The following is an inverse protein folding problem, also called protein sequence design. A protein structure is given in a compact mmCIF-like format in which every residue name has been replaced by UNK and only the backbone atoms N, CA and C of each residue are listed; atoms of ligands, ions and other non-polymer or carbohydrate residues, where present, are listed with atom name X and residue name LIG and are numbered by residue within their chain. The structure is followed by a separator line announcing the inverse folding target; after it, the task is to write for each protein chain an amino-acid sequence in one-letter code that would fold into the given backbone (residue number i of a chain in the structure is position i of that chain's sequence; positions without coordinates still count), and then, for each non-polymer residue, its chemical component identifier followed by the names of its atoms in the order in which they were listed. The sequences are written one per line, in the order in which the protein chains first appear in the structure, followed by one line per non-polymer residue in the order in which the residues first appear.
data_IF_517577849415
#
_entry.id   IF_517577849415
#
_cell.length_a   1.000
_cell.length_b   1.000
_cell.length_c   1.000
_cell.angle_alpha   90.00
_cell.angle_beta   90.00
_cell.angle_gamma   90.00
#
_symmetry.space_group_name_H-M   'P 1'
#
loop_
_entity.id
_entity.type
_entity.pdbx_description
1 polymer ?
#
# COMPACT_ATOMS: atom_id res chain seq x y z
N UNK A 1 11.86 -14.06 -7.11
CA UNK A 1 13.11 -13.95 -6.65
C UNK A 1 13.87 -13.49 -7.73
N UNK A 2 14.11 -14.23 -8.29
CA UNK A 2 15.19 -14.06 -9.99
C UNK A 2 14.71 -12.98 -10.40
N UNK A 3 13.54 -12.30 -10.81
CA UNK A 3 12.94 -10.86 -11.04
C UNK A 3 13.26 -9.68 -10.53
N UNK A 4 13.24 -9.93 -8.64
CA UNK A 4 13.60 -8.84 -7.58
C UNK A 4 14.86 -9.03 -8.13
N UNK A 5 15.94 -9.69 -7.68
CA UNK A 5 17.10 -9.62 -7.77
C UNK A 5 17.80 -9.32 -8.97
N UNK A 6 17.23 -9.52 -10.23
CA UNK A 6 17.87 -8.65 -11.79
C UNK A 6 17.19 -7.07 -11.45
N UNK A 7 16.39 -6.93 -11.42
CA UNK A 7 16.23 -5.21 -11.07
C UNK A 7 17.03 -4.77 -9.62
N UNK A 8 17.34 -6.18 -8.88
CA UNK A 8 18.45 -5.16 -7.64
C UNK A 8 19.40 -4.90 -8.22
N UNK A 9 19.90 -5.60 -8.68
CA UNK A 9 21.38 -5.62 -9.64
C UNK A 9 21.56 -4.56 -10.33
N UNK A 10 20.92 -4.61 -11.21
CA UNK A 10 20.61 -4.20 -12.30
C UNK A 10 20.63 -2.47 -11.71
N UNK A 11 20.16 -2.02 -10.68
CA UNK A 11 19.91 -1.30 -10.17
C UNK A 11 20.99 -0.35 -9.32
N UNK A 12 21.58 -1.24 -8.46
CA UNK A 12 22.96 -1.16 -7.73
C UNK A 12 23.84 -1.05 -8.75
N UNK A 13 24.24 -1.37 -9.71
CA UNK A 13 24.98 -1.04 -10.93
C UNK A 13 24.74 0.92 -11.63
N UNK A 14 23.59 0.66 -11.78
CA UNK A 14 22.66 2.15 -12.12
C UNK A 14 23.40 3.31 -11.22
N UNK A 15 23.34 2.89 -9.77
CA UNK A 15 23.64 3.97 -8.86
C UNK A 15 24.93 3.69 -8.84
N UNK A 16 25.75 3.14 -8.99
CA UNK A 16 26.98 3.12 -8.53
C UNK A 16 27.77 3.84 -9.65
N UNK A 17 27.01 4.20 -11.08
CA UNK A 17 27.96 4.73 -12.12
C UNK A 17 26.87 6.14 -12.72
N UNK A 18 25.95 6.15 -12.15
CA UNK A 18 25.26 7.95 -11.74
C UNK A 18 24.97 8.13 -10.31
N UNK A 19 25.76 8.17 -9.14
CA UNK A 19 25.22 8.59 -7.85
C UNK A 19 24.63 9.88 -7.72
N UNK A 20 24.51 10.91 -8.83
CA UNK A 20 23.84 12.27 -8.39
C UNK A 20 22.29 12.35 -8.94
N UNK A 21 21.72 10.95 -9.36
CA UNK A 21 20.42 11.01 -9.83
C UNK A 21 19.10 10.47 -9.12
N UNK A 22 20.05 10.00 -8.07
CA UNK A 22 18.87 9.19 -7.25
C UNK A 22 18.97 8.87 -5.68
N UNK A 23 18.61 9.69 -5.02
CA UNK A 23 18.41 10.09 -3.70
C UNK A 23 17.15 10.52 -3.34
N UNK A 24 16.04 10.55 -3.34
CA UNK A 24 14.90 10.81 -3.23
C UNK A 24 14.43 10.74 -1.54
N UNK A 25 13.71 9.51 -1.41
CA UNK A 25 13.01 9.61 -0.46
C UNK A 25 14.14 8.24 0.87
N UNK A 26 15.26 7.68 0.31
CA UNK A 26 16.13 7.23 1.72
C UNK A 26 17.12 8.44 2.00
N UNK A 27 17.09 9.62 1.28
CA UNK A 27 18.05 11.03 1.48
C UNK A 27 16.93 11.63 2.34
N UNK A 28 15.58 11.66 2.67
CA UNK A 28 14.67 12.14 3.15
C UNK A 28 14.76 11.30 4.69
N UNK A 29 14.88 10.54 4.41
CA UNK A 29 14.57 9.47 6.24
C UNK A 29 16.04 9.50 6.68
N UNK A 30 16.97 9.59 5.92
CA UNK A 30 17.93 9.94 6.28
C UNK A 30 18.63 10.96 7.16
N UNK A 31 18.09 12.54 6.24
CA UNK A 31 17.85 13.82 6.40
C UNK A 31 17.02 14.03 7.76
N UNK A 32 15.76 13.74 8.16
CA UNK A 32 15.02 13.46 8.74
C UNK A 32 15.32 13.10 10.24
N UNK A 33 16.00 11.99 10.12
CA UNK A 33 16.61 11.36 11.21
C UNK A 33 17.53 11.81 11.61
N UNK A 34 18.11 12.30 11.08
CA UNK A 34 19.45 13.38 11.78
C UNK A 34 19.08 14.64 12.23
N UNK A 35 18.36 15.40 11.65
CA UNK A 35 17.38 16.79 11.83
C UNK A 35 17.05 16.20 13.29
N UNK A 36 16.00 15.05 13.40
CA UNK A 36 15.80 14.77 14.59
C UNK A 36 17.15 14.47 16.46
N UNK A 37 18.29 14.43 15.63
CA UNK A 37 18.88 14.21 16.40
C UNK A 37 19.45 15.54 17.08
N UNK A 38 19.54 16.53 16.58
CA UNK A 38 19.80 17.94 15.87
C UNK A 38 19.06 19.00 16.33
N UNK A 39 18.04 18.55 16.21
CA UNK A 39 16.97 19.59 16.61
C UNK A 39 15.78 18.89 16.01
N UNK A 40 14.67 18.52 17.14
CA UNK A 40 13.36 17.67 16.87
C UNK A 40 12.68 18.87 16.34
N UNK A 41 12.25 19.69 16.68
CA UNK A 41 11.49 20.93 16.21
C UNK A 41 11.71 21.26 14.74
N UNK A 42 12.65 21.14 14.60
CA UNK A 42 12.56 21.38 12.93
C UNK A 42 12.45 20.50 11.56
N UNK A 43 12.08 19.30 12.46
CA UNK A 43 12.13 18.27 11.27
C UNK A 43 11.00 18.46 10.60
N UNK A 44 9.56 19.31 10.83
CA UNK A 44 8.32 19.33 10.16
C UNK A 44 8.54 20.84 9.95
N UNK A 45 9.50 21.51 9.44
CA UNK A 45 9.12 23.37 9.50
C UNK A 45 9.79 23.28 8.27
N UNK A 46 8.35 24.50 7.76
CA UNK A 46 8.38 24.87 5.90
C UNK A 46 10.04 25.02 5.34
N UNK A 47 10.85 25.54 6.22
CA UNK A 47 11.70 25.92 6.34
C UNK A 47 12.85 25.11 5.79
N UNK A 48 12.72 23.65 5.97
CA UNK A 48 13.49 22.76 5.66
C UNK A 48 13.00 22.14 4.27
N UNK A 49 14.23 22.37 3.89
CA UNK A 49 14.46 21.49 2.41
C UNK A 49 13.53 20.71 2.09
N UNK A 50 13.48 19.66 3.01
CA UNK A 50 12.70 17.92 2.73
C UNK A 50 11.56 18.40 3.63
N UNK A 51 11.01 19.65 4.07
CA UNK A 51 10.05 19.45 4.65
C UNK A 51 8.68 18.93 3.77
N UNK A 52 8.38 18.99 2.56
CA UNK A 52 7.30 18.75 1.52
C UNK A 52 7.72 17.15 1.54
N UNK A 53 8.61 16.47 1.91
CA UNK A 53 8.97 14.82 1.62
C UNK A 53 8.34 14.45 2.47
N UNK A 54 8.39 15.08 3.71
CA UNK A 54 8.35 14.37 5.52
C UNK A 54 6.97 13.94 5.67
N UNK A 55 6.58 12.96 5.05
CA UNK A 55 4.91 12.48 5.40
C UNK A 55 5.26 11.32 6.39
N UNK A 56 6.09 11.00 6.92
CA UNK A 56 6.01 9.93 8.24
C UNK A 56 6.17 10.29 9.53
N UNK A 57 5.15 9.89 10.39
CA UNK A 57 4.89 9.91 12.02
C UNK A 57 6.69 9.57 12.56
N UNK A 58 6.15 10.64 13.53
CA UNK A 58 7.87 10.72 14.05
C UNK A 58 8.33 9.19 14.84
N UNK A 59 7.88 7.96 14.99
CA UNK A 59 8.38 6.83 15.51
C UNK A 59 8.94 6.29 14.16
N UNK A 60 8.99 6.60 12.47
CA UNK A 60 9.66 6.01 11.58
C UNK A 60 10.94 6.64 11.76
N UNK A 61 11.03 7.91 11.83
CA UNK A 61 12.04 9.21 11.85
C UNK A 61 13.13 8.62 13.15
N UNK A 62 12.64 8.55 14.11
CA UNK A 62 13.69 7.81 14.96
C UNK A 62 14.13 6.72 15.18
N UNK A 63 13.29 5.78 14.05
CA UNK A 63 14.18 4.63 13.95
C UNK A 63 15.40 4.37 13.27
N UNK A 64 15.15 5.61 11.93
CA UNK A 64 16.49 5.99 11.09
C UNK A 64 17.52 7.20 12.28
N UNK A 65 17.15 7.62 12.68
CA UNK A 65 17.93 8.62 13.70
C UNK A 65 18.93 7.66 14.65
N UNK A 66 18.19 6.61 15.17
CA UNK A 66 18.75 5.85 16.23
C UNK A 66 19.78 4.42 15.75
N UNK A 67 19.38 4.58 14.44
CA UNK A 67 20.33 3.24 13.48
C UNK A 67 20.97 3.97 12.10
N UNK A 68 20.06 4.15 11.22
CA UNK A 68 21.03 4.55 9.96
C UNK A 68 21.32 6.33 10.28
N UNK A 69 20.95 6.51 10.69
CA UNK A 69 21.62 8.66 10.39
C UNK A 69 22.99 8.77 10.97
N UNK A 70 23.33 7.57 12.15
CA UNK A 70 24.31 7.90 12.79
C UNK A 70 25.52 7.22 11.90
N UNK A 71 25.39 6.53 10.90
CA UNK A 71 26.12 6.29 9.55
C UNK A 71 26.39 7.69 8.78
N UNK A 72 27.89 7.67 7.71
CA UNK A 72 28.06 8.18 6.60
C UNK A 72 26.71 7.50 5.76
N UNK A 73 26.20 8.40 5.10
CA UNK A 73 24.98 8.42 4.22
C UNK A 73 25.06 7.00 3.02
N UNK A 74 26.77 7.20 2.59
CA UNK A 74 26.47 6.22 1.59
C UNK A 74 26.43 4.53 1.98
N UNK A 75 27.08 4.31 3.54
CA UNK A 75 27.01 3.27 4.40
C UNK A 75 25.47 2.97 4.51
N UNK A 76 24.70 3.85 4.94
CA UNK A 76 23.34 3.92 5.02
C UNK A 76 22.75 3.61 4.41
N UNK A 77 22.82 4.11 3.06
CA UNK A 77 22.02 3.52 1.86
C UNK A 77 22.07 2.32 1.61
N UNK A 78 23.31 1.62 1.28
CA UNK A 78 23.78 0.29 1.43
C UNK A 78 23.06 -0.57 2.06
N UNK A 79 23.12 -0.42 3.14
CA UNK A 79 22.45 -0.93 4.29
C UNK A 79 20.59 -1.19 4.22
N UNK A 80 20.58 0.17 3.64
CA UNK A 80 18.86 0.47 3.81
C UNK A 80 18.16 -0.23 2.45
N UNK A 81 19.21 -0.64 1.40
CA UNK A 81 18.82 -1.00 0.12
C UNK A 81 18.98 -2.47 0.10
N UNK A 82 20.28 -2.89 0.81
CA UNK A 82 20.36 -4.75 1.42
C UNK A 82 19.13 -4.53 2.57
N UNK A 83 18.76 -4.32 3.14
CA UNK A 83 17.49 -4.21 3.56
C UNK A 83 16.20 -4.49 2.93
N UNK A 84 15.97 -3.20 2.31
CA UNK A 84 15.12 -3.64 1.30
C UNK A 84 14.76 -4.96 0.29
N UNK A 85 15.89 -5.33 0.15
CA UNK A 85 15.90 -6.40 -0.79
C UNK A 85 15.50 -7.75 -0.10
N UNK A 86 15.72 -7.90 1.17
CA UNK A 86 15.14 -8.61 1.86
C UNK A 86 13.66 -8.76 2.17
N UNK A 87 13.28 -7.27 2.37
CA UNK A 87 11.74 -7.24 2.37
C UNK A 87 11.34 -7.02 0.99
N UNK A 88 11.74 -7.36 0.42
CA UNK A 88 10.93 -7.77 -1.19
C UNK A 88 10.87 -9.13 -1.50
N UNK A 89 11.82 -9.84 -0.62
CA UNK A 89 11.71 -10.91 -1.40
C UNK A 89 11.01 -11.94 -0.31
N UNK A 90 11.03 -11.28 1.06
CA UNK A 90 9.45 -11.79 2.41
C UNK A 90 8.29 -11.48 1.72
N UNK A 91 8.40 -9.81 0.86
CA UNK A 91 7.05 -9.71 0.72
C UNK A 91 6.07 -10.84 -0.27
N UNK A 92 7.62 -11.29 -1.01
CA UNK A 92 7.02 -12.42 -2.43
C UNK A 92 6.20 -13.51 -1.51
N UNK A 93 7.41 -13.85 -0.57
CA UNK A 93 6.86 -15.55 0.05
C UNK A 93 5.77 -15.07 1.08
N UNK A 94 5.45 -13.97 1.78
CA UNK A 94 4.26 -13.41 2.65
C UNK A 94 2.93 -13.70 1.41
N UNK A 95 3.08 -13.29 0.34
CA UNK A 95 1.75 -13.11 -0.51
C UNK A 95 1.92 -14.79 -1.02
N UNK A 96 2.91 -15.35 -0.74
CA UNK A 96 2.86 -16.71 -1.75
C UNK A 96 2.11 -18.03 -0.54
N UNK A 97 2.44 -17.36 0.74
CA UNK A 97 1.96 -18.22 2.05
C UNK A 97 0.36 -17.33 2.23
N UNK A 98 -0.07 -16.14 1.81
CA UNK A 98 -1.59 -16.16 2.34
C UNK A 98 -2.45 -17.09 0.53
N UNK A 99 -1.96 -17.16 -0.32
CA UNK A 99 -1.93 -17.88 -1.91
C UNK A 99 -2.19 -19.02 -1.08
N UNK A 100 -1.69 -19.87 -0.33
CA UNK A 100 -1.78 -20.96 -0.22
C UNK A 100 -3.21 -21.45 1.14
N UNK A 101 -2.95 -20.35 2.10
CA UNK A 101 -3.92 -20.01 3.15
C UNK A 101 -5.43 -20.43 2.62
N UNK A 102 -5.24 -19.36 1.26
CA UNK A 102 -6.53 -19.04 0.82
C UNK A 102 -6.85 -20.52 0.08
N UNK A 103 -6.16 -21.36 -0.33
CA UNK A 103 -6.75 -22.34 -1.02
C UNK A 103 -6.25 -22.44 -2.65
N UNK A 104 -4.83 -21.83 -2.69
CA UNK A 104 -4.26 -21.85 -4.18
C UNK A 104 -3.51 -22.96 -3.75
N UNK A 105 -3.62 -24.42 -4.45
CA UNK A 105 -3.18 -25.31 -3.72
C UNK A 105 -2.07 -25.67 -5.37
N UNK A 106 -2.02 -25.25 -6.49
CA UNK A 106 -0.99 -25.84 -7.59
C UNK A 106 0.01 -24.26 -7.80
N UNK A 107 1.64 -25.40 -7.76
CA UNK A 107 2.52 -24.17 -7.86
C UNK A 107 2.03 -23.23 -9.38
N UNK A 108 1.59 -23.81 -10.71
CA UNK A 108 1.40 -23.03 -11.51
C UNK A 108 0.24 -21.68 -11.48
N UNK A 109 -0.61 -22.06 -10.89
CA UNK A 109 -1.58 -21.11 -10.50
C UNK A 109 -1.50 -19.75 -8.86
N UNK A 110 -0.62 -20.25 -8.30
CA UNK A 110 0.18 -19.54 -7.32
C UNK A 110 1.04 -18.57 -8.49
N UNK A 111 1.82 -19.25 -9.46
CA UNK A 111 2.88 -18.82 -10.05
C UNK A 111 2.27 -17.61 -10.80
N UNK A 112 0.89 -17.44 -11.34
CA UNK A 112 -0.36 -16.42 -11.84
C UNK A 112 -0.25 -15.08 -11.21
N UNK A 113 -0.49 -15.03 -9.80
CA UNK A 113 -0.64 -14.03 -9.01
C UNK A 113 0.58 -13.70 -8.83
N UNK A 114 1.89 -14.14 -8.29
CA UNK A 114 3.28 -13.82 -7.93
C UNK A 114 4.30 -13.11 -9.31
N UNK A 115 3.21 -13.40 -10.29
CA UNK A 115 4.09 -12.90 -11.86
C UNK A 115 3.57 -11.38 -11.62
N UNK A 116 2.17 -10.83 -11.48
CA UNK A 116 1.48 -9.85 -10.86
C UNK A 116 1.72 -8.98 -10.25
N UNK A 117 2.09 -9.80 -8.87
CA UNK A 117 3.14 -8.93 -7.75
C UNK A 117 4.57 -8.53 -7.92
N UNK A 118 5.00 -9.51 -8.56
CA UNK A 118 6.63 -8.88 -8.87
C UNK A 118 6.94 -8.56 -10.62
N UNK A 119 6.06 -7.51 -10.49
CA UNK A 119 6.63 -6.44 -12.00
C UNK A 119 7.58 -5.73 -11.47
N UNK A 120 8.40 -6.00 -13.06
CA UNK A 120 9.37 -5.30 -12.91
C UNK A 120 9.61 -3.93 -12.95
N UNK A 121 8.21 -3.39 -13.18
CA UNK A 121 8.89 -1.72 -13.28
C UNK A 121 8.81 -1.00 -11.61
N UNK A 122 7.78 -1.50 -10.63
CA UNK A 122 7.48 -0.87 -9.57
C UNK A 122 8.58 -1.23 -8.63
N UNK A 123 9.11 -2.81 -8.58
CA UNK A 123 10.28 -3.16 -8.42
C UNK A 123 11.55 -1.89 -8.25
N UNK A 124 11.71 -1.88 -9.78
CA UNK A 124 12.43 -0.82 -10.35
C UNK A 124 12.41 0.24 -9.33
N UNK A 125 11.32 1.13 -9.33
CA UNK A 125 10.88 1.81 -8.77
C UNK A 125 11.61 2.30 -7.28
N UNK A 126 10.90 1.05 -6.55
CA UNK A 126 11.16 0.73 -4.88
C UNK A 126 12.49 0.93 -5.07
N UNK A 127 13.67 0.15 -5.79
CA UNK A 127 15.08 0.15 -5.52
C UNK A 127 15.34 1.55 -6.06
N UNK A 128 15.36 1.85 -7.20
CA UNK A 128 15.32 3.58 -7.36
C UNK A 128 15.42 4.61 -6.72
N UNK A 129 14.38 4.66 -6.17
CA UNK A 129 14.46 5.62 -5.10
C UNK A 129 14.58 5.51 -3.34
N UNK A 130 14.83 3.84 -3.36
CA UNK A 130 15.55 3.44 -1.85
C UNK A 130 14.32 3.53 -0.99
N UNK A 131 12.68 2.93 -1.18
CA UNK A 131 11.60 3.26 -0.81
C UNK A 131 11.32 2.34 0.45
N UNK A 132 10.68 2.69 1.29
CA UNK A 132 10.14 1.88 2.34
C UNK A 132 9.09 0.88 2.43
N UNK A 133 8.89 1.01 1.26
CA UNK A 133 7.57 0.20 0.94
C UNK A 133 7.56 -0.88 0.58
N UNK A 134 8.58 -2.03 0.41
CA UNK A 134 8.39 -3.16 0.67
C UNK A 134 8.29 -3.50 2.59
N UNK A 135 9.12 -3.04 3.18
CA UNK A 135 8.94 -3.31 4.72
C UNK A 135 7.38 -3.14 5.12
N UNK A 136 6.79 -1.83 5.18
CA UNK A 136 5.49 -1.54 4.99
C UNK A 136 4.77 -2.49 4.75
N UNK A 137 4.58 -3.41 3.32
CA UNK A 137 4.15 -4.41 2.57
C UNK A 137 3.94 -5.47 3.12
N UNK A 138 5.13 -5.95 3.57
CA UNK A 138 5.75 -7.42 3.97
C UNK A 138 5.37 -7.07 5.47
N UNK A 139 4.88 -6.65 6.52
CA UNK A 139 4.49 -6.38 7.78
C UNK A 139 3.31 -6.53 7.66
N UNK A 140 2.33 -5.57 6.28
CA UNK A 140 1.03 -5.76 6.44
C UNK A 140 0.25 -7.04 5.57
N UNK A 141 1.26 -7.76 5.02
CA UNK A 141 0.97 -8.84 4.69
C UNK A 141 1.58 -10.37 5.53
N UNK A 142 2.50 -9.80 6.53
CA UNK A 142 2.70 -10.93 7.20
C UNK A 142 1.06 -10.71 9.06
N UNK A 143 0.73 -9.35 8.78
CA UNK A 143 -0.55 -9.54 9.67
C UNK A 143 -1.68 -9.82 9.21
N UNK A 144 -1.88 -9.97 7.68
CA UNK A 144 -3.16 -10.07 7.16
C UNK A 144 -2.91 -11.94 7.04
N UNK A 145 -1.91 -12.60 6.79
CA UNK A 145 -1.66 -13.79 6.95
C UNK A 145 -1.91 -14.49 8.21
N UNK A 146 -0.96 -13.98 9.45
CA UNK A 146 -1.46 -14.09 10.82
C UNK A 146 -3.30 -13.85 11.64
N UNK A 147 -3.80 -13.19 10.55
CA UNK A 147 -5.26 -12.77 11.36
C UNK A 147 -5.84 -13.93 10.15
N UNK A 148 -5.77 -14.44 8.97
CA UNK A 148 -6.22 -15.47 8.26
C UNK A 148 -6.10 -16.84 8.88
N UNK A 149 -5.31 -17.00 9.14
CA UNK A 149 -4.76 -18.47 10.30
C UNK A 149 -5.56 -17.97 11.41
N UNK A 150 -5.26 -17.35 11.93
CA UNK A 150 -6.31 -17.57 13.18
C UNK A 150 -7.52 -17.51 13.04
N UNK A 151 -8.00 -17.09 12.44
CA UNK A 151 -9.39 -17.18 11.78
C UNK A 151 -9.63 -18.73 11.67
N UNK A 152 -8.82 -19.82 10.67
CA UNK A 152 -8.92 -20.57 10.26
C UNK A 152 -8.42 -21.76 11.55
N UNK A 153 -7.92 -21.30 12.47
CA UNK A 153 -7.71 -22.25 13.99
C UNK A 153 -8.75 -22.22 14.54
N UNK A 154 -9.26 -21.23 14.47
CA UNK A 154 -10.80 -20.92 15.17
C UNK A 154 -9.70 -20.11 16.28
N UNK A 155 -8.96 -19.75 16.40
CA UNK A 155 -7.76 -19.04 17.85
C UNK A 155 -8.29 -18.04 18.24
N UNK A 156 -8.71 -17.47 19.65
CA UNK A 156 -8.62 -16.60 20.59
C UNK A 156 -8.04 -15.76 20.63
N UNK A 157 -8.16 -14.32 20.35
CA UNK A 157 -7.13 -13.30 20.03
C UNK A 157 -6.46 -12.91 21.76
N UNK A 158 -5.64 -13.40 22.16
CA UNK A 158 -4.93 -13.05 23.35
C UNK A 158 -4.13 -11.85 23.68
N UNK A 159 -3.70 -10.96 24.44
CA UNK A 159 -3.37 -9.66 24.87
C UNK A 159 -2.14 -9.74 24.04
N UNK A 160 -0.86 -11.04 23.50
CA UNK A 160 -0.08 -10.41 23.41
C UNK A 160 -0.14 -10.66 21.30
N UNK A 161 -1.19 -11.21 21.06
CA UNK A 161 -1.28 -11.70 19.62
C UNK A 161 -1.85 -9.70 19.15
N UNK A 162 -2.45 -9.38 20.42
CA UNK A 162 -3.02 -7.96 20.28
C UNK A 162 -1.87 -7.13 19.99
N UNK A 163 -1.60 -7.23 20.84
CA UNK A 163 -0.11 -6.36 21.14
C UNK A 163 0.72 -5.99 20.10
N UNK A 164 1.50 -7.45 19.45
CA UNK A 164 2.24 -7.59 18.72
C UNK A 164 1.43 -6.56 17.41
N UNK A 165 0.25 -7.58 16.95
CA UNK A 165 -0.33 -7.12 15.87
C UNK A 165 -0.90 -5.82 15.35
N UNK A 166 -1.39 -4.73 16.61
CA UNK A 166 -1.27 -3.60 16.66
C UNK A 166 0.12 -2.45 16.62
N UNK A 167 0.89 -3.17 17.11
CA UNK A 167 2.49 -2.31 17.55
C UNK A 167 2.84 -2.56 15.52
N UNK A 168 2.40 -3.50 14.95
CA UNK A 168 3.15 -3.59 13.52
C UNK A 168 2.16 -2.66 12.70
N UNK A 169 0.88 -2.90 13.06
CA UNK A 169 0.03 -1.48 11.99
C UNK A 169 0.73 0.01 12.54
N UNK A 170 0.83 0.12 14.12
CA UNK A 170 1.47 1.09 14.18
C UNK A 170 2.53 1.94 13.72
N UNK A 171 3.52 0.62 13.39
CA UNK A 171 4.67 1.42 12.27
C UNK A 171 4.35 1.15 11.31
N UNK A 172 3.47 0.30 10.63
CA UNK A 172 3.28 0.85 9.36
C UNK A 172 2.35 2.51 8.68
N UNK A 173 1.58 2.39 10.11
CA UNK A 173 0.93 4.07 10.06
C UNK A 173 1.83 5.23 10.53
N UNK A 174 2.94 4.74 10.85
CA UNK A 174 4.08 5.60 11.16
C UNK A 174 5.17 5.82 9.98
N UNK A 175 4.79 4.58 8.68
CA UNK A 175 5.59 5.06 7.26
C UNK A 175 5.07 5.74 6.35
N UNK A 176 3.37 4.91 6.82
CA UNK A 176 2.52 5.11 5.89
C UNK A 176 0.67 5.98 6.10
N UNK A 177 1.06 7.27 6.85
CA UNK A 177 -0.19 7.75 7.71
C UNK A 177 -1.38 7.76 7.23
N UNK A 178 -1.84 7.92 6.01
CA UNK A 178 -3.22 7.16 5.12
C UNK A 178 -3.51 5.47 5.49
N UNK A 179 -2.37 4.67 5.62
CA UNK A 179 -2.90 3.60 5.93
C UNK A 179 -3.31 3.56 7.87
N UNK A 180 -4.15 4.44 8.23
CA UNK A 180 -4.57 4.66 9.46
C UNK A 180 -6.10 3.69 9.04
N UNK A 181 -6.50 4.09 7.80
CA UNK A 181 -8.03 3.75 7.49
C UNK A 181 -8.10 1.66 7.55
N UNK A 182 -6.59 1.36 6.91
CA UNK A 182 -6.62 -0.30 7.23
C UNK A 182 -6.84 -0.68 8.65
N UNK A 183 -6.07 -0.16 9.25
CA UNK A 183 -6.46 -0.34 10.66
C UNK A 183 -7.13 -0.05 11.21
N UNK A 184 -8.15 1.04 10.98
CA UNK A 184 -9.51 1.27 11.36
C UNK A 184 -10.47 -0.08 11.22
N UNK A 185 -10.38 -0.58 9.94
CA UNK A 185 -10.78 -1.07 8.86
C UNK A 185 -10.33 -3.09 9.86
N UNK A 186 -9.60 -2.96 10.54
CA UNK A 186 -8.68 -4.31 11.20
C UNK A 186 -9.30 -4.18 12.82
N UNK A 187 -9.46 -2.90 13.14
CA UNK A 187 -9.93 -2.85 14.55
C UNK A 187 -11.74 -3.17 14.90
N UNK A 188 -12.48 -3.02 13.95
CA UNK A 188 -13.84 -2.91 13.87
C UNK A 188 -13.91 -3.91 13.08
N UNK A 189 -13.02 -4.78 12.42
CA UNK A 189 -13.37 -5.97 11.59
C UNK A 189 -14.29 -7.05 11.92
N UNK A 190 -14.09 -7.25 13.46
CA UNK A 190 -15.46 -8.56 14.34
C UNK A 190 -15.81 -8.10 15.47
N UNK A 191 -16.59 -6.09 15.54
CA UNK A 191 -17.02 -6.07 16.66
C UNK A 191 -17.91 -5.00 15.84
N UNK A 192 -18.97 -5.66 16.52
CA UNK A 192 -20.54 -5.44 16.23
C UNK A 192 -20.96 -3.44 16.72
N UNK A 193 -21.90 -3.18 16.16
CA UNK A 193 -21.94 -1.38 16.60
C UNK A 193 -22.60 -1.73 17.87
N UNK A 194 -23.57 -2.54 18.18
CA UNK A 194 -23.98 -2.44 19.69
C UNK A 194 -23.03 -3.06 20.34
N UNK A 195 -21.63 -3.42 20.45
CA UNK A 195 -20.99 -3.77 21.70
C UNK A 195 -19.54 -2.78 21.44
N UNK A 196 -19.48 -1.69 20.60
CA UNK A 196 -18.58 -0.93 20.65
C UNK A 196 -18.12 -0.27 22.23
N UNK A 197 -18.93 -0.12 22.78
CA UNK A 197 -18.65 0.34 24.36
C UNK A 197 -18.67 -0.90 25.61
N UNK A 198 -18.19 -1.99 25.02
CA UNK A 198 -18.54 -3.04 25.48
C UNK A 198 -16.91 -3.13 26.31
N UNK A 199 -16.71 -3.62 27.80
CA UNK A 199 -15.22 -2.99 28.99
C UNK A 199 -14.05 -3.95 27.59
N UNK A 200 -14.01 -4.98 26.88
CA UNK A 200 -12.90 -5.56 26.17
C UNK A 200 -12.73 -4.96 24.75
N UNK A 201 -13.60 -3.92 24.87
CA UNK A 201 -13.34 -3.24 23.09
C UNK A 201 -12.68 -2.13 23.12
N UNK A 202 -13.52 -1.44 24.69
CA UNK A 202 -12.33 -0.08 25.19
C UNK A 202 -10.78 -0.53 25.31
N UNK A 203 -10.96 -1.76 26.18
CA UNK A 203 -9.63 -2.22 26.55
C UNK A 203 -8.56 -2.41 25.14
N UNK A 204 -9.46 -2.92 23.82
CA UNK A 204 -8.73 -2.87 22.61
C UNK A 204 -8.38 -1.78 22.15
N UNK A 205 -9.06 -0.63 22.37
CA UNK A 205 -9.34 1.02 21.68
C UNK A 205 -8.18 1.54 22.54
N UNK A 206 -8.08 1.39 23.91
CA UNK A 206 -6.72 1.54 24.57
C UNK A 206 -5.58 1.36 24.64
N UNK A 207 -5.42 0.12 24.29
CA UNK A 207 -4.09 -0.89 23.63
C UNK A 207 -3.69 0.11 22.36
N UNK A 208 -4.79 0.08 21.69
CA UNK A 208 -4.09 0.71 19.86
C UNK A 208 -3.77 2.40 20.38
N UNK A 209 -4.64 3.12 21.69
CA UNK A 209 -3.98 4.38 21.68
C UNK A 209 -2.76 4.48 22.18
N UNK A 210 -2.38 3.84 23.21
CA UNK A 210 -1.40 3.95 23.84
C UNK A 210 -0.17 3.12 23.24
N UNK A 211 0.04 2.33 22.19
CA UNK A 211 0.92 2.09 21.01
C UNK A 211 1.20 3.22 20.58
N UNK A 212 -0.49 4.07 19.45
CA UNK A 212 0.23 5.15 18.90
C UNK A 212 0.68 5.75 19.57
N UNK A 213 0.54 6.54 20.58
CA UNK A 213 0.97 7.01 21.67
C UNK A 213 2.29 6.84 21.90
N UNK A 214 2.99 5.51 22.57
CA UNK A 214 4.19 5.01 22.78
C UNK A 214 4.84 5.44 21.25
N UNK A 215 4.70 5.06 20.35
CA UNK A 215 5.57 4.70 19.52
C UNK A 215 6.08 6.77 18.76
N UNK A 216 4.85 7.20 19.03
CA UNK A 216 5.32 8.63 18.44
C UNK A 216 5.25 9.92 19.57
N UNK A 217 5.79 9.19 20.95
CA UNK A 217 5.58 9.71 21.57
C UNK A 217 6.27 11.37 22.07
N UNK A 218 7.61 11.72 20.85
CA UNK A 218 7.95 12.68 20.18
C UNK A 218 7.17 13.65 20.11
N UNK A 219 6.19 13.78 19.79
CA UNK A 219 4.81 14.88 19.88
C UNK A 219 4.19 15.43 21.23
N UNK A 220 4.42 14.39 22.55
CA UNK A 220 4.69 14.94 23.59
C UNK A 220 5.29 15.52 24.06
N UNK A 221 6.86 15.25 23.90
CA UNK A 221 7.91 15.77 24.31
C UNK A 221 8.34 17.29 23.26
N UNK A 222 7.88 17.12 22.62
CA UNK A 222 7.67 18.26 21.65
C UNK A 222 6.39 18.88 21.12
N UNK A 223 5.63 18.95 21.61
CA UNK A 223 4.18 19.88 21.12
C UNK A 223 4.14 20.19 19.63
N UNK A 224 5.24 21.19 19.31
CA UNK A 224 5.17 21.95 17.99
C UNK A 224 5.57 20.87 16.85
N UNK A 225 5.83 19.87 17.09
CA UNK A 225 6.13 18.99 15.58
C UNK A 225 4.16 18.66 15.52
N UNK A 226 3.41 18.40 16.43
CA UNK A 226 1.70 18.45 15.86
C UNK A 226 1.39 19.67 14.79
N UNK A 227 1.47 21.16 15.49
CA UNK A 227 1.24 21.68 14.46
C UNK A 227 2.18 22.13 13.11
N UNK A 228 3.15 21.82 13.33
CA UNK A 228 3.70 21.57 12.29
C UNK A 228 3.80 20.72 11.13
N UNK A 229 3.78 18.93 11.85
CA UNK A 229 3.40 17.83 10.97
C UNK A 229 1.85 18.45 10.66
N UNK A 230 1.06 18.67 11.18
CA UNK A 230 -0.64 19.24 10.59
C UNK A 230 -0.40 20.37 9.57
N UNK A 231 0.71 20.78 9.50
CA UNK A 231 1.07 22.15 8.07
C UNK A 231 1.14 20.97 6.55
N UNK A 232 2.31 19.96 7.37
CA UNK A 232 2.85 18.92 5.80
C UNK A 232 1.21 18.79 5.67
N UNK A 233 0.34 18.04 6.31
CA UNK A 233 -0.75 16.71 6.04
C UNK A 233 -1.74 17.90 5.24
N UNK A 234 -1.97 19.43 5.87
CA UNK A 234 -2.63 20.40 5.13
C UNK A 234 -1.95 20.61 3.63
N UNK A 235 -0.73 20.92 3.61
CA UNK A 235 -0.26 20.75 1.91
C UNK A 235 -0.59 19.71 1.34
N UNK A 236 -0.22 18.31 1.58
CA UNK A 236 -0.90 17.26 1.02
C UNK A 236 -2.35 17.00 0.94
N UNK A 237 -3.06 17.56 1.13
CA UNK A 237 -4.54 17.57 1.27
C UNK A 237 -4.95 18.62 0.06
N UNK A 238 -3.86 19.62 0.23
CA UNK A 238 -4.33 20.83 -0.87
C UNK A 238 -3.97 20.29 -2.33
N UNK A 239 -2.98 20.06 -2.23
CA UNK A 239 -2.39 19.19 -3.18
C UNK A 239 -3.42 18.11 -3.58
N UNK A 240 -3.82 17.41 -2.88
CA UNK A 240 -5.19 16.37 -3.30
C UNK A 240 -6.58 16.80 -3.88
N UNK A 241 -6.79 17.99 -3.10
CA UNK A 241 -7.79 18.86 -3.66
C UNK A 241 -7.67 19.57 -5.37
N UNK A 242 -6.75 19.63 -5.63
CA UNK A 242 -6.22 21.07 -6.60
C UNK A 242 -5.76 19.93 -7.80
N UNK A 243 -5.04 18.62 -7.10
CA UNK A 243 -4.62 17.65 -8.61
C UNK A 243 -5.81 16.72 -9.23
N UNK A 244 -5.83 16.61 -10.49
CA UNK A 244 -6.84 15.62 -11.38
C UNK A 244 -6.59 14.34 -10.49
N UNK A 245 -7.42 13.94 -10.50
CA UNK A 245 -6.83 12.19 -9.55
C UNK A 245 -6.56 11.38 -10.94
N UNK A 246 -4.91 10.64 -10.46
CA UNK A 246 -4.02 9.69 -11.23
C UNK A 246 -5.00 9.11 -12.40
N UNK A 247 -6.33 8.35 -12.62
CA UNK A 247 -6.66 7.90 -13.63
C UNK A 247 -7.99 9.23 -14.22
N UNK A 248 -7.67 10.18 -14.05
CA UNK A 248 -8.44 11.02 -14.68
C UNK A 248 -7.28 12.77 -14.98
N UNK A 249 -6.24 12.37 -15.05
CA UNK A 249 -5.06 12.91 -15.63
C UNK A 249 -4.92 12.92 -17.06
N UNK A 250 -5.58 12.16 -17.45
CA UNK A 250 -5.55 12.19 -19.38
C UNK A 250 -6.39 13.02 -19.69
N UNK A 251 -7.66 13.21 -19.03
CA UNK A 251 -8.55 14.39 -19.13
C UNK A 251 -7.79 15.56 -19.06
N UNK A 252 -7.25 15.87 -17.84
CA UNK A 252 -6.32 16.93 -17.27
C UNK A 252 -5.18 17.32 -19.10
N UNK A 253 -4.58 16.54 -19.42
CA UNK A 253 -3.70 16.35 -20.89
C UNK A 253 -4.27 16.34 -22.14
N UNK A 254 -5.39 16.21 -22.29
CA UNK A 254 -6.43 16.74 -23.71
C UNK A 254 -7.40 17.69 -23.66
N UNK A 255 -7.98 17.43 -22.19
CA UNK A 255 -8.73 19.06 -22.02
C UNK A 255 -8.33 20.16 -21.08
N UNK A 256 -8.69 21.43 -21.50
CA UNK A 256 -8.42 22.12 -20.20
C UNK A 256 -9.95 22.07 -18.88
N UNK A 257 -9.53 21.68 -18.30
CA UNK A 257 -10.50 21.25 -16.72
C UNK A 257 -10.33 22.70 -16.04
N UNK A 258 -11.25 24.00 -15.71
CA UNK A 258 -11.38 24.37 -14.97
C UNK A 258 -11.26 24.19 -13.29
N UNK A 259 -9.71 24.70 -12.84
CA UNK A 259 -9.42 24.47 -11.30
C UNK A 259 -10.83 24.15 -10.47
N UNK A 260 -11.82 25.25 -10.64
CA UNK A 260 -12.97 24.80 -10.08
C UNK A 260 -13.58 23.67 -9.79
N UNK A 261 -13.93 22.74 -11.21
CA UNK A 261 -13.89 22.13 -11.69
C UNK A 261 -13.73 20.71 -10.79
N UNK A 262 -11.81 20.39 -11.39
CA UNK A 262 -11.15 19.99 -10.48
C UNK A 262 -11.39 19.57 -8.63
N UNK A 263 -11.32 20.89 -8.36
CA UNK A 263 -11.80 20.84 -6.56
C UNK A 263 -13.03 20.14 -6.60
N UNK A 264 -14.19 20.30 -7.07
CA UNK A 264 -15.38 19.63 -7.30
C UNK A 264 -15.82 18.42 -7.07
N UNK A 265 -15.15 17.59 -8.15
CA UNK A 265 -14.52 16.60 -8.82
C UNK A 265 -14.29 15.66 -7.44
N UNK A 266 -12.22 15.93 -7.24
CA UNK A 266 -11.94 15.71 -6.00
C UNK A 266 -12.48 15.53 -4.46
N UNK A 267 -13.55 16.72 -4.51
CA UNK A 267 -14.01 16.72 -3.06
C UNK A 267 -15.18 15.44 -3.34
N UNK A 268 -16.42 15.30 -4.08
CA UNK A 268 -17.22 14.05 -4.50
C UNK A 268 -16.40 12.69 -4.15
N UNK A 269 -15.24 12.94 -4.90
CA UNK A 269 -14.26 11.13 -4.88
C UNK A 269 -13.91 11.42 -3.07
N UNK A 270 -13.42 12.16 -2.62
CA UNK A 270 -13.06 11.69 -1.17
C UNK A 270 -14.69 11.91 -0.62
N UNK A 271 -15.38 12.43 -0.46
CA UNK A 271 -16.67 11.60 0.13
C UNK A 271 -17.25 10.43 -0.09
N UNK A 272 -16.96 9.85 -1.88
CA UNK A 272 -17.26 8.65 -1.79
C UNK A 272 -16.18 7.50 -1.03
N UNK A 273 -14.87 7.76 -1.12
CA UNK A 273 -14.06 7.18 -0.27
C UNK A 273 -13.93 7.12 0.86
N UNK A 274 -14.28 7.84 1.95
CA UNK A 274 -14.92 8.08 2.88
C UNK A 274 -15.90 6.92 3.48
N UNK A 275 -17.00 6.95 2.64
CA UNK A 275 -18.25 6.01 2.56
C UNK A 275 -17.98 4.67 2.17
N UNK A 276 -17.06 4.35 1.26
CA UNK A 276 -16.34 3.15 1.16
C UNK A 276 -16.01 2.85 2.71
N UNK A 277 -14.89 3.34 2.95
CA UNK A 277 -14.30 2.74 3.99
C UNK A 277 -15.08 2.86 5.35
N UNK A 278 -15.91 3.70 5.61
CA UNK A 278 -17.34 3.58 6.57
C UNK A 278 -18.25 1.99 6.52
N UNK A 279 -18.69 2.11 5.15
CA UNK A 279 -19.11 0.74 4.95
C UNK A 279 -17.95 -0.65 4.96
N UNK A 280 -16.76 -0.85 4.57
CA UNK A 280 -16.02 -1.44 4.87
C UNK A 280 -15.57 -2.34 6.76
N UNK A 281 -15.57 -0.57 7.02
CA UNK A 281 -16.08 -0.77 9.18
C UNK A 281 -17.23 -1.31 9.18
N UNK A 282 -18.09 -1.25 8.72
CA UNK A 282 -19.00 -1.69 9.51
C UNK A 282 -19.97 -3.20 9.00
N UNK A 283 -19.66 -3.53 7.75
CA UNK A 283 -19.82 -4.73 7.25
C UNK A 283 -19.49 -5.95 7.85
N UNK A 284 -19.86 -6.69 8.13
CA UNK A 284 -19.29 -8.28 8.43
C UNK A 284 -19.39 -9.29 7.58
N UNK A 285 -20.17 -9.09 6.98
CA UNK A 285 -20.03 -10.21 5.54
C UNK A 285 -18.93 -10.26 5.26
N UNK A 286 -17.72 -9.38 4.96
CA UNK A 286 -16.60 -9.62 4.55
C UNK A 286 -15.18 -10.07 5.23
N UNK A 287 -15.00 -11.13 4.72
CA UNK A 287 -13.57 -11.66 5.17
C UNK A 287 -12.58 -10.03 5.47
N UNK A 288 -11.53 -10.28 5.83
CA UNK A 288 -10.43 -9.25 6.15
C UNK A 288 -9.66 -8.86 4.97
N UNK A 289 -9.34 -10.28 4.57
CA UNK A 289 -8.58 -10.14 2.98
C UNK A 289 -9.43 -9.54 1.87
N UNK A 290 -10.51 -9.51 2.24
CA UNK A 290 -11.84 -8.96 0.89
C UNK A 290 -11.65 -7.63 0.91
N UNK A 291 -12.11 -7.51 2.50
CA UNK A 291 -12.16 -5.59 3.22
C UNK A 291 -11.08 -5.05 2.62
N UNK A 292 -9.73 -5.41 2.63
CA UNK A 292 -8.40 -5.09 2.34
C UNK A 292 -8.36 -4.20 0.83
N UNK A 293 -8.80 -5.70 0.24
CA UNK A 293 -9.00 -5.58 -1.31
C UNK A 293 -9.68 -4.51 -1.53
N UNK A 294 -11.05 -3.93 -1.19
CA UNK A 294 -11.76 -3.21 -1.33
C UNK A 294 -11.47 -1.99 -1.29
N UNK A 295 -10.70 -1.42 0.12
CA UNK A 295 -9.93 -0.99 0.41
C UNK A 295 -8.80 -0.01 -0.77
N UNK A 296 -7.88 -1.07 -1.11
CA UNK A 296 -7.04 -0.82 -2.01
C UNK A 296 -7.59 -0.12 -3.56
N UNK A 297 -8.71 -0.90 -3.80
CA UNK A 297 -9.49 -0.86 -5.02
C UNK A 297 -9.85 0.48 -5.04
N UNK A 298 -10.56 0.71 -3.94
CA UNK A 298 -11.79 2.26 -3.93
C UNK A 298 -10.17 3.50 -3.98
N UNK A 299 -9.24 3.03 -2.77
CA UNK A 299 -7.61 3.93 -2.62
C UNK A 299 -7.39 4.24 -3.92
N UNK A 300 -6.88 3.24 -4.63
CA UNK A 300 -6.77 3.48 -6.52
C UNK A 300 -7.36 4.48 -6.91
N UNK A 301 -8.71 3.83 -7.11
CA UNK A 301 -9.85 4.92 -7.94
C UNK A 301 -9.93 6.24 -7.56
N UNK A 302 -10.22 6.16 -6.56
CA UNK A 302 -10.56 7.91 -5.69
C UNK A 302 -9.47 8.80 -5.05
N UNK A 303 -8.41 8.12 -5.17
CA UNK A 303 -7.32 9.04 -3.77
C UNK A 303 -6.04 9.53 -4.88
N UNK A 304 -6.07 10.35 -5.04
CA UNK A 304 -4.56 10.99 -5.66
C UNK A 304 -2.93 10.17 -5.02
N UNK A 305 -3.35 10.32 -3.80
CA UNK A 305 -1.89 9.03 -3.14
C UNK A 305 -1.92 8.07 -3.43
N UNK A 306 -2.83 7.61 -4.20
CA UNK A 306 -2.47 5.84 -4.61
C UNK A 306 -1.59 5.72 -5.32
N UNK A 307 -0.70 6.59 -5.91
CA UNK A 307 0.30 6.19 -7.09
C UNK A 307 1.54 5.78 -5.76
N UNK A 308 1.65 7.09 -5.02
CA UNK A 308 2.57 6.67 -3.84
C UNK A 308 2.97 5.63 -3.14
N UNK A 309 1.54 4.63 -3.38
CA UNK A 309 1.60 3.08 -2.60
C UNK A 309 1.05 1.63 -3.43
N UNK A 310 0.80 2.22 -4.68
CA UNK A 310 0.91 1.32 -6.14
C UNK A 310 1.35 -0.48 -5.50
N UNK A 311 2.38 -0.33 -5.51
CA UNK A 311 3.43 -1.28 -4.87
C UNK A 311 2.65 -2.20 -3.37
N UNK A 312 1.92 -1.58 -2.43
CA UNK A 312 0.96 -2.29 -1.43
C UNK A 312 -0.64 -2.53 -2.06
N UNK A 313 -0.70 -1.81 -2.68
CA UNK A 313 -2.44 -1.57 -3.09
C UNK A 313 -2.80 -2.44 -4.08
N UNK A 314 -2.44 -3.00 -5.30
CA UNK A 314 -2.23 -3.66 -5.89
C UNK A 314 -2.18 -5.23 -5.51
N UNK A 315 -0.64 -5.78 -5.20
CA UNK A 315 -0.64 -7.05 -4.10
C UNK A 315 -2.32 -7.16 -3.38
N UNK A 316 -2.87 -6.14 -2.51
CA UNK A 316 -3.91 -6.10 -2.19
C UNK A 316 -5.51 -6.38 -2.78
N UNK A 317 -5.40 -5.91 -3.88
CA UNK A 317 -6.19 -5.90 -5.06
C UNK A 317 -5.95 -6.84 -5.60
N UNK A 318 -5.34 -7.92 -5.71
CA UNK A 318 -5.07 -9.24 -6.65
C UNK A 318 -5.75 -10.32 -5.34
N UNK A 319 -5.78 -9.95 -4.20
CA UNK A 319 -6.44 -11.06 -3.20
C UNK A 319 -7.67 -11.22 -3.35
N UNK A 320 -8.86 -10.30 -4.11
CA UNK A 320 -9.97 -9.94 -4.33
C UNK A 320 -10.09 -11.40 -5.44
N UNK A 321 -9.59 -11.47 -6.16
CA UNK A 321 -9.48 -12.57 -7.57
C UNK A 321 -9.51 -14.28 -7.21
N UNK A 322 -8.81 -14.10 -6.00
CA UNK A 322 -8.75 -15.70 -5.15
C UNK A 322 -9.86 -16.57 -5.14
N UNK A 323 -10.92 -15.75 -4.51
CA UNK A 323 -12.46 -16.59 -4.05
C UNK A 323 -12.86 -17.26 -5.17
N UNK A 324 -12.47 -16.12 -6.80
CA UNK A 324 -13.31 -16.54 -8.31
C UNK A 324 -12.50 -17.37 -8.75
N UNK A 325 -11.23 -17.99 -8.07
CA UNK A 325 -10.38 -18.43 -9.26
C UNK A 325 -10.38 -20.47 -8.96
N UNK A 326 -10.97 -20.73 -10.65
CA UNK A 326 -11.59 -22.13 -10.44
C UNK A 326 -9.76 -22.99 -10.93
N UNK A 327 -9.36 -24.11 -9.71
CA UNK A 327 -8.19 -24.39 -10.42
C UNK A 327 -8.44 -25.94 -10.08
N UNK A 328 -9.36 -26.60 -10.43
CA UNK A 328 -9.58 -28.16 -10.71
C UNK A 328 -9.81 -28.29 -12.29
N UNK A 329 -9.45 -27.34 -13.16
CA UNK A 329 -9.85 -27.58 -14.67
C UNK A 329 -8.31 -27.23 -15.26
N UNK A 330 -8.14 -28.05 -16.43
CA UNK A 330 -7.14 -28.07 -17.15
C UNK A 330 -7.00 -27.69 -18.54
N UNK A 331 -5.98 -26.72 -18.99
CA UNK A 331 -6.10 -26.44 -20.81
C UNK A 331 -6.84 -25.74 -21.00
N UNK A 332 -7.73 -25.64 -22.11
CA UNK A 332 -8.63 -24.35 -23.06
C UNK A 332 -9.95 -24.29 -21.69
N UNK A 333 -10.46 -25.61 -21.35
CA UNK A 333 -11.13 -24.96 -20.00
C UNK A 333 -11.04 -24.52 -19.05
N UNK A 334 -9.84 -24.13 -18.61
CA UNK A 334 -9.15 -23.08 -17.80
C UNK A 334 -9.27 -21.98 -18.00
N UNK A 335 -8.87 -21.68 -19.21
CA UNK A 335 -9.17 -20.45 -19.53
C UNK A 335 -10.52 -19.58 -19.55
N UNK A 336 -11.60 -20.03 -20.30
CA UNK A 336 -12.75 -20.29 -20.66
C UNK A 336 -13.52 -19.66 -18.79
N UNK A 337 -13.38 -21.18 -17.90
CA UNK A 337 -13.96 -20.86 -16.66
C UNK A 337 -13.54 -19.39 -15.79
N UNK A 338 -12.15 -19.54 -16.29
CA UNK A 338 -11.28 -18.45 -15.45
C UNK A 338 -10.53 -16.94 -15.96
N UNK A 339 -12.08 -16.64 -17.24
CA UNK A 339 -11.44 -16.02 -18.05
C UNK A 339 -11.87 -14.07 -17.41
N UNK A 340 -12.22 -13.84 -16.46
CA UNK A 340 -12.21 -12.59 -15.95
C UNK A 340 -11.76 -12.48 -14.85
N UNK A 341 -11.13 -13.48 -14.07
CA UNK A 341 -9.80 -13.30 -13.49
C UNK A 341 -8.47 -12.66 -14.09
N UNK A 342 -8.67 -13.83 -15.26
CA UNK A 342 -7.17 -13.44 -15.84
C UNK A 342 -7.45 -12.02 -16.65
N UNK A 343 -8.20 -11.75 -16.91
CA UNK A 343 -8.39 -10.29 -17.46
C UNK A 343 -8.31 -9.27 -16.39
N UNK A 344 -8.55 -9.54 -15.22
CA UNK A 344 -8.92 -8.94 -14.48
C UNK A 344 -7.08 -8.78 -13.46
N UNK A 345 -6.11 -10.18 -13.83
CA UNK A 345 -5.19 -9.93 -13.51
C UNK A 345 -4.27 -9.19 -14.59
N UNK A 346 -4.38 -9.51 -15.82
CA UNK A 346 -3.88 -9.22 -16.85
C UNK A 346 -4.34 -7.31 -16.59
N UNK A 347 -4.99 -6.92 -16.22
CA UNK A 347 -5.41 -5.51 -15.96
C UNK A 347 -4.60 -4.64 -14.78
N UNK A 348 -4.30 -5.47 -13.62
CA UNK A 348 -3.33 -5.42 -12.54
C UNK A 348 -2.02 -5.36 -13.02
N UNK A 349 -1.74 -6.04 -14.36
CA UNK A 349 -0.58 -5.80 -14.97
C UNK A 349 -0.67 -4.79 -16.12
N UNK A 350 -1.18 -4.42 -16.91
CA UNK A 350 -1.53 -3.46 -17.19
C UNK A 350 -1.37 -1.79 -16.96
N UNK A 351 -2.11 -1.53 -15.55
CA UNK A 351 -1.64 -0.36 -14.94
C UNK A 351 -0.28 -0.67 -14.24
N UNK A 352 0.31 -1.68 -13.68
CA UNK A 352 1.91 -1.70 -13.99
C UNK A 352 2.43 -1.34 -14.76
N UNK A 353 1.79 -1.23 -15.91
CA UNK A 353 2.80 -1.02 -17.55
C UNK A 353 2.42 0.45 -17.56
N UNK A 354 1.60 0.83 -17.19
CA UNK A 354 1.05 2.31 -18.20
C UNK A 354 1.54 3.10 -16.96
N UNK A 355 2.68 3.86 -16.88
CA UNK A 355 3.49 4.75 -16.38
C UNK A 355 3.34 6.11 -17.46
N UNK A 356 2.89 7.61 -16.38
CA UNK A 356 2.90 8.71 -16.94
C UNK A 356 4.23 9.13 -17.08
N UNK A 357 4.58 9.60 -18.36
CA UNK A 357 5.75 10.31 -19.18
C UNK A 357 6.72 11.59 -18.16
N UNK A 358 5.62 11.83 -17.42
CA UNK A 358 6.48 12.77 -16.32
C UNK A 358 7.39 12.61 -16.03
N UNK A 359 7.66 11.47 -15.26
CA UNK A 359 8.72 10.99 -14.50
C UNK A 359 9.68 10.18 -15.74
N UNK A 360 9.49 10.39 -17.19
CA UNK A 360 10.62 10.07 -17.91
C UNK A 360 12.14 10.15 -17.71
N UNK A 361 12.25 11.24 -16.51
CA UNK A 361 13.76 11.71 -16.35
C UNK A 361 14.33 10.74 -15.24
N UNK A 362 13.53 9.55 -14.76
CA UNK A 362 14.09 8.53 -13.77
C UNK A 362 14.14 7.35 -14.98
N UNK A 363 13.91 7.35 -15.87
CA UNK A 363 14.40 6.29 -17.20
C UNK A 363 13.71 6.19 -18.31
N UNK A 364 14.55 6.49 -19.09
CA UNK A 364 14.52 6.75 -20.54
C UNK A 364 14.05 5.91 -21.27
N UNK A 365 14.19 4.13 -20.68
CA UNK A 365 14.61 3.48 -21.35
C UNK A 365 13.57 2.29 -20.90
N UNK A 366 12.44 2.93 -20.14
CA UNK A 366 11.68 1.88 -19.87
C UNK A 366 10.15 2.44 -20.71
N UNK A 367 9.65 1.28 -21.44
CA UNK A 367 8.79 1.49 -22.86
C UNK A 367 7.65 1.70 -22.06
N UNK A 368 6.66 2.73 -22.11
CA UNK A 368 5.36 3.05 -22.28
C UNK A 368 4.61 2.44 -23.49
N UNK A 369 4.51 1.33 -22.93
CA UNK A 369 3.62 0.51 -23.90
C UNK A 369 2.14 -0.02 -24.23
N UNK A 370 1.81 1.16 -23.17
CA UNK A 370 0.04 1.76 -23.38
C UNK A 370 -0.08 3.45 -23.51
N UNK A 371 0.79 4.21 -24.01
CA UNK A 371 0.24 5.68 -24.15
C UNK A 371 -0.16 6.02 -22.73
N UNK A 372 0.25 5.52 -21.35
CA UNK A 372 0.73 6.33 -20.52
C UNK A 372 -0.71 6.40 -20.16
N UNK A 373 -1.07 7.40 -19.42
CA UNK A 373 -2.25 8.04 -19.09
C UNK A 373 -3.59 7.08 -19.60
N UNK A 374 -3.83 7.10 -20.55
CA UNK A 374 -4.62 6.36 -21.48
C UNK A 374 -4.63 4.92 -21.57
N UNK A 375 -3.60 4.33 -21.36
CA UNK A 375 -3.37 2.82 -20.89
C UNK A 375 -3.88 2.47 -19.76
N UNK A 376 -3.35 3.21 -19.07
CA UNK A 376 -3.88 3.15 -17.69
C UNK A 376 -5.62 2.86 -17.18
N UNK A 377 -5.90 4.34 -17.39
CA UNK A 377 -7.32 4.30 -17.85
C UNK A 377 -8.11 3.32 -18.09
N UNK A 378 -7.73 2.56 -19.35
CA UNK A 378 -8.03 1.35 -19.93
C UNK A 378 -8.52 0.16 -19.28
N UNK A 379 -7.02 -0.08 -18.31
CA UNK A 379 -6.62 -0.98 -17.70
C UNK A 379 -7.27 -0.58 -16.15
N UNK A 380 -7.83 0.09 -15.96
CA UNK A 380 -8.55 0.22 -14.75
C UNK A 380 -9.80 0.53 -14.74
N UNK A 381 -10.39 0.48 -16.55
CA UNK A 381 -11.66 0.84 -16.69
C UNK A 381 -11.95 -0.98 -16.56
N UNK A 382 -11.11 -1.62 -17.58
CA UNK A 382 -11.22 -3.27 -17.57
C UNK A 382 -10.94 -3.84 -16.44
N UNK A 383 -10.47 -3.58 -15.39
CA UNK A 383 -10.40 -4.14 -13.95
C UNK A 383 -11.70 -3.78 -13.17
N UNK A 384 -12.44 -2.63 -13.56
CA UNK A 384 -13.44 -2.25 -13.07
C UNK A 384 -15.19 -3.39 -13.72
N UNK A 385 -14.96 -3.49 -15.09
CA UNK A 385 -15.77 -4.33 -15.61
C UNK A 385 -15.53 -5.78 -15.20
N UNK A 386 -14.34 -6.19 -14.88
CA UNK A 386 -14.18 -7.58 -14.12
C UNK A 386 -14.52 -8.08 -13.02
N UNK A 387 -14.33 -7.00 -11.99
CA UNK A 387 -14.93 -6.44 -10.57
C UNK A 387 -16.17 -6.58 -10.62
N UNK A 388 -16.81 -5.98 -11.24
CA UNK A 388 -18.41 -5.94 -11.49
C UNK A 388 -18.82 -7.16 -11.79
N UNK A 389 -18.66 -7.75 -13.00
CA UNK A 389 -18.94 -9.10 -13.37
C UNK A 389 -18.87 -10.48 -12.48
N UNK A 390 -17.27 -10.49 -11.94
CA UNK A 390 -17.39 -11.29 -10.76
C UNK A 390 -17.98 -11.18 -9.32
N UNK A 391 -18.73 -9.69 -9.12
CA UNK A 391 -19.07 -9.62 -8.14
C UNK A 391 -20.95 -10.14 -8.60
N UNK A 392 -21.45 -9.72 -10.17
CA UNK A 392 -22.96 -10.34 -10.52
C UNK A 392 -22.73 -11.89 -10.24
N UNK A 393 -21.63 -12.22 -11.13
CA UNK A 393 -21.70 -14.01 -10.78
C UNK A 393 -21.41 -14.59 -9.42
N UNK A 394 -21.01 -13.85 -8.32
CA UNK A 394 -20.85 -13.96 -6.82
C UNK A 394 -22.64 -14.33 -6.25
N UNK A 395 -23.77 -13.85 -7.22
CA UNK A 395 -24.85 -14.62 -6.48
C UNK A 395 -25.03 -16.21 -6.87
N UNK A 396 -24.64 -16.88 -7.92
CA UNK A 396 -24.83 -18.16 -8.48
C UNK A 396 -23.62 -19.03 -7.74
N UNK A 397 -22.84 -18.83 -6.70
CA UNK A 397 -21.93 -19.63 -5.74
C UNK A 397 -22.21 -19.84 -4.23
N UNK A 398 -23.24 -18.54 -3.80
CA UNK A 398 -23.83 -19.58 -2.53
C UNK A 398 -24.68 -19.95 -2.44
N UNK A 399 -24.00 -21.40 -2.61
CA UNK A 399 -24.79 -22.68 -2.19
C UNK A 399 -23.20 -22.94 -1.72
N UNK A 400 -23.54 -23.23 -0.29
CA UNK A 400 -22.69 -24.21 0.54
C UNK A 400 -22.30 -25.35 0.03
N UNK A 401 -20.87 -24.98 -0.43
CA UNK A 401 -20.09 -26.10 -0.14
C UNK A 401 -19.77 -26.79 1.08
N UNK A 402 -20.43 -27.11 2.21
CA UNK A 402 -20.23 -28.18 3.24
C UNK A 402 -19.81 -29.18 3.51
N UNK A 403 -18.14 -29.44 3.25
CA UNK A 403 -17.65 -31.01 3.19
C UNK A 403 -16.82 -31.07 4.70
#
# INVERSE_FOLDING_TARGET
MICIGTWAIHFLIVVNHFPYLYYSDSWTYYRSGRQLLIDPNRVYEEKNEFWLLNTYLPFFLMLWAISLSLLPYSISYFIWYSLNYIFAVLFVLEFNKILKLLGVKEKIHRFLFLMVISNGFLIYFQFLTNQSKFLAGTILLFILRREIQYKKEEKEKDIKYKFITYFLFGLIVSMIPYFIFLLLIFIFHDITLGELLKKENLETYGLVAIILLAQNFLFFIYPELIFDYYKVFRFFQWVQLNSVCYYLIFIDEIFIIPRLAKYLVNLILMIFMYEIIGFLIITKKLKIHEKFSYFAIAFIFLNHLAYKTIIILLPLTVLFFIPFFYQDIIGRDFIKKNKYVLIGLISILGIYLTFDTRIELLNPNYPNLFGGGIGYLIFTVLLGICLLKLHFDKDYYIVETKS
#
